data_IF_837573169931
#
_entry.id   IF_837573169931
#
_cell.length_a   1.000
_cell.length_b   1.000
_cell.length_c   1.000
_cell.angle_alpha   90.00
_cell.angle_beta   90.00
_cell.angle_gamma   90.00
#
_symmetry.space_group_name_H-M   'P 1'
#
loop_
_entity.id
_entity.type
_entity.pdbx_description
1 polymer ?
#
# COMPACT_ATOMS: atom_id res chain seq x y z
N UNK A 1 13.06 -3.70 -23.48
CA UNK A 1 13.06 -5.27 -23.80
C UNK A 1 14.64 -5.77 -24.98
N UNK A 2 14.54 -5.27 -26.30
CA UNK A 2 15.60 -4.90 -27.16
C UNK A 2 17.12 -4.45 -26.89
N UNK A 3 17.03 -3.20 -26.23
CA UNK A 3 18.39 -2.74 -25.81
C UNK A 3 19.26 -3.43 -24.66
N UNK A 4 18.25 -4.29 -23.50
CA UNK A 4 18.92 -4.82 -22.62
C UNK A 4 19.06 -6.13 -22.76
N UNK A 5 18.82 -7.15 -23.54
CA UNK A 5 18.54 -8.42 -24.17
C UNK A 5 20.36 -7.82 -24.82
N UNK A 6 20.54 -6.92 -25.78
CA UNK A 6 21.56 -7.03 -26.87
C UNK A 6 22.89 -6.47 -25.91
N UNK A 7 22.62 -5.24 -24.77
CA UNK A 7 23.65 -5.03 -23.96
C UNK A 7 23.90 -6.41 -22.88
N UNK A 8 23.45 -7.07 -22.37
CA UNK A 8 23.60 -7.87 -21.47
C UNK A 8 24.37 -9.71 -22.72
N UNK A 9 24.01 -9.25 -24.00
CA UNK A 9 24.80 -10.70 -24.86
C UNK A 9 26.11 -10.34 -25.41
N UNK A 10 25.93 -8.42 -25.06
CA UNK A 10 27.39 -7.99 -25.82
C UNK A 10 28.25 -8.06 -24.53
N UNK A 11 27.73 -7.98 -23.33
CA UNK A 11 28.76 -7.82 -21.74
C UNK A 11 28.88 -6.44 -21.89
N UNK A 12 28.21 -5.41 -22.32
CA UNK A 12 28.24 -4.24 -21.54
C UNK A 12 27.96 -3.83 -20.27
N UNK A 13 26.67 -5.03 -19.79
CA UNK A 13 26.34 -4.89 -18.52
C UNK A 13 26.45 -6.61 -18.47
N UNK A 14 27.05 -6.85 -16.63
CA UNK A 14 27.53 -7.74 -16.45
C UNK A 14 26.24 -8.89 -16.73
N UNK A 15 26.14 -9.73 -16.94
CA UNK A 15 24.61 -10.67 -17.09
C UNK A 15 24.33 -11.40 -16.12
N UNK A 16 25.27 -11.38 -14.86
CA UNK A 16 25.47 -11.77 -13.72
C UNK A 16 24.12 -11.11 -12.78
N UNK A 17 25.16 -9.36 -13.18
CA UNK A 17 23.95 -8.68 -12.01
C UNK A 17 22.84 -8.28 -12.33
N UNK A 18 22.33 -8.52 -14.24
CA UNK A 18 21.50 -7.54 -14.48
C UNK A 18 20.52 -8.65 -15.35
N UNK A 19 20.63 -9.98 -15.09
CA UNK A 19 20.50 -10.89 -16.00
C UNK A 19 20.07 -10.72 -17.38
N UNK A 20 18.99 -11.38 -18.17
CA UNK A 20 18.39 -10.94 -19.33
C UNK A 20 16.94 -11.25 -19.49
N UNK A 21 16.33 -10.59 -20.45
CA UNK A 21 14.74 -11.12 -20.14
C UNK A 21 14.81 -12.41 -20.94
N UNK A 22 15.38 -13.12 -22.02
CA UNK A 22 15.22 -14.59 -22.04
C UNK A 22 15.38 -14.83 -20.82
N UNK A 23 16.38 -15.01 -20.05
CA UNK A 23 16.51 -15.87 -18.66
C UNK A 23 15.39 -15.62 -18.04
N UNK A 24 14.90 -14.37 -17.51
CA UNK A 24 13.77 -14.37 -16.74
C UNK A 24 12.58 -15.06 -17.67
N UNK A 25 12.21 -14.74 -19.33
CA UNK A 25 10.79 -15.41 -19.35
C UNK A 25 11.11 -16.87 -19.13
N UNK A 26 12.42 -17.14 -19.42
CA UNK A 26 12.79 -19.54 -18.91
C UNK A 26 12.38 -19.28 -17.54
N UNK A 27 12.84 -18.74 -16.54
CA UNK A 27 12.45 -18.68 -14.69
C UNK A 27 11.05 -19.00 -14.88
N UNK A 28 10.17 -17.76 -15.14
CA UNK A 28 8.98 -17.62 -15.50
C UNK A 28 8.45 -18.72 -15.60
N UNK A 29 8.30 -19.48 -16.88
CA UNK A 29 7.91 -20.53 -17.38
C UNK A 29 8.37 -21.54 -16.51
N UNK A 30 9.69 -22.02 -16.16
CA UNK A 30 9.78 -23.02 -15.31
C UNK A 30 9.12 -23.06 -13.99
N UNK A 31 8.91 -21.78 -13.48
CA UNK A 31 8.33 -21.21 -11.84
C UNK A 31 6.74 -21.35 -12.40
N UNK A 32 6.05 -21.61 -13.30
CA UNK A 32 4.48 -22.04 -13.95
C UNK A 32 4.74 -23.26 -13.82
N UNK A 33 5.18 -23.57 -14.69
CA UNK A 33 5.53 -24.98 -14.91
C UNK A 33 4.91 -25.89 -13.66
N UNK A 34 6.08 -25.74 -12.74
CA UNK A 34 6.47 -26.54 -11.57
C UNK A 34 4.93 -26.05 -10.58
N UNK A 35 4.49 -24.96 -10.65
CA UNK A 35 4.01 -24.38 -10.02
C UNK A 35 4.28 -23.61 -8.91
N UNK A 36 5.46 -23.64 -8.50
CA UNK A 36 6.22 -22.63 -7.22
C UNK A 36 5.93 -21.80 -7.18
N UNK A 37 5.43 -21.06 -8.25
CA UNK A 37 5.50 -19.21 -8.31
C UNK A 37 3.71 -19.20 -7.29
N UNK A 38 3.07 -19.74 -7.89
CA UNK A 38 1.84 -19.74 -7.09
C UNK A 38 1.51 -18.92 -5.72
N UNK A 39 2.15 -20.00 -4.38
CA UNK A 39 2.17 -20.03 -3.22
C UNK A 39 2.57 -18.27 -3.31
N UNK A 40 3.61 -18.15 -3.83
CA UNK A 40 4.38 -16.80 -3.23
C UNK A 40 3.39 -15.31 -4.04
N UNK A 41 3.32 -15.60 -5.06
CA UNK A 41 2.22 -14.78 -5.72
C UNK A 41 1.08 -14.68 -4.75
N UNK A 42 0.37 -15.38 -4.41
CA UNK A 42 -0.64 -15.75 -3.11
C UNK A 42 -0.69 -14.80 -2.08
N UNK A 43 0.34 -15.18 -1.29
CA UNK A 43 0.74 -14.52 -0.13
C UNK A 43 0.99 -12.95 -0.12
N UNK A 44 1.73 -12.56 -0.57
CA UNK A 44 2.18 -11.09 -1.55
C UNK A 44 0.65 -10.22 -1.84
N UNK A 45 -0.08 -11.09 -2.75
CA UNK A 45 -1.38 -10.13 -2.96
C UNK A 45 -2.09 -10.11 -1.75
N UNK A 46 -2.17 -11.23 -1.29
CA UNK A 46 -3.22 -11.00 0.04
C UNK A 46 -2.33 -9.78 1.25
N UNK A 47 -1.68 -10.41 1.73
CA UNK A 47 -1.03 -9.90 2.11
C UNK A 47 -1.32 -7.71 2.27
N UNK A 48 -0.80 -7.65 1.22
CA UNK A 48 -1.15 -6.24 0.57
C UNK A 48 -2.44 -6.03 0.16
N UNK A 49 -3.28 -6.73 -0.27
CA UNK A 49 -4.42 -6.51 -0.38
C UNK A 49 -5.30 -6.29 1.63
N UNK A 50 -4.84 -6.90 1.68
CA UNK A 50 -5.54 -6.81 2.76
C UNK A 50 -4.71 -5.66 4.43
N UNK A 51 -3.43 -5.98 4.14
CA UNK A 51 -2.94 -4.81 4.60
C UNK A 51 -3.12 -3.09 4.04
N UNK A 52 -3.45 -3.09 2.42
CA UNK A 52 -4.41 -2.05 1.94
C UNK A 52 -5.42 -1.46 2.69
N UNK A 53 -6.65 -2.59 2.63
CA UNK A 53 -7.86 -2.63 3.19
C UNK A 53 -7.95 -1.85 4.22
N UNK A 54 -7.54 -2.71 5.10
CA UNK A 54 -7.54 -2.63 6.42
C UNK A 54 -7.23 -1.33 7.02
N UNK A 55 -6.14 -1.03 6.36
CA UNK A 55 -5.11 0.39 6.89
C UNK A 55 -6.21 1.27 5.93
N UNK A 56 -6.56 1.66 5.17
CA UNK A 56 -7.54 2.51 4.40
C UNK A 56 -8.59 2.65 5.10
N UNK A 57 -9.50 1.59 5.53
CA UNK A 57 -10.07 1.61 6.52
C UNK A 57 -10.34 1.73 8.22
N UNK A 58 -9.42 1.30 8.52
CA UNK A 58 -9.53 2.03 10.42
C UNK A 58 -8.68 3.34 9.98
N UNK A 59 -7.58 3.58 8.85
CA UNK A 59 -7.51 5.06 9.00
C UNK A 59 -8.59 6.20 8.60
N UNK A 60 -9.22 5.90 7.89
CA UNK A 60 -10.57 6.65 7.45
C UNK A 60 -11.37 6.88 8.25
N UNK A 61 -11.85 5.97 9.57
CA UNK A 61 -12.46 5.41 10.45
C UNK A 61 -11.81 6.35 11.89
N UNK A 62 -10.60 6.21 12.54
CA UNK A 62 -9.86 7.48 12.23
C UNK A 62 -9.99 8.80 12.27
N UNK A 63 -9.37 8.84 11.08
CA UNK A 63 -9.95 9.98 10.80
C UNK A 63 -11.56 10.64 10.73
N UNK A 64 -12.33 10.28 10.79
CA UNK A 64 -14.16 10.15 11.05
C UNK A 64 -13.88 10.58 12.93
N UNK A 65 -13.66 10.14 13.09
CA UNK A 65 -13.56 10.27 14.84
C UNK A 65 -13.09 11.51 15.35
N UNK A 66 -11.88 12.12 14.79
CA UNK A 66 -10.85 13.00 14.77
C UNK A 66 -11.44 14.37 14.73
N UNK A 67 -12.31 14.16 13.60
CA UNK A 67 -13.38 15.73 13.17
C UNK A 67 -14.40 15.37 13.57
N UNK A 68 -15.03 14.52 14.35
CA UNK A 68 -15.91 14.25 15.21
C UNK A 68 -15.90 14.55 16.86
N UNK A 69 -14.80 14.76 17.34
CA UNK A 69 -13.82 15.36 18.80
C UNK A 69 -12.67 15.88 18.17
N UNK A 70 -13.10 17.06 18.77
CA UNK A 70 -11.98 18.34 18.18
C UNK A 70 -10.67 18.32 19.51
N UNK A 71 -11.32 18.12 21.09
CA UNK A 71 -10.44 17.67 21.79
C UNK A 71 -9.27 16.36 21.20
N UNK A 72 -9.82 15.39 20.92
CA UNK A 72 -9.14 14.74 20.43
C UNK A 72 -8.26 14.56 19.23
N UNK A 73 -8.30 15.62 17.93
CA UNK A 73 -7.66 15.94 17.03
C UNK A 73 -6.40 16.68 17.64
N UNK A 74 -6.86 17.92 19.15
CA UNK A 74 -5.63 18.71 19.38
C UNK A 74 -4.58 18.34 20.27
N UNK A 75 -5.26 16.88 20.68
CA UNK A 75 -4.26 15.96 21.19
C UNK A 75 -2.78 15.14 20.35
N UNK A 76 -4.18 14.62 19.28
CA UNK A 76 -3.32 13.29 18.51
C UNK A 76 -2.68 13.76 16.96
N UNK A 77 -2.95 15.02 16.89
CA UNK A 77 -2.29 16.09 15.62
C UNK A 77 -0.88 15.47 15.72
N UNK A 78 -0.32 15.88 16.85
CA UNK A 78 1.59 16.20 16.90
C UNK A 78 2.17 14.80 17.19
N UNK A 79 0.89 13.30 17.54
CA UNK A 79 1.84 12.19 17.46
C UNK A 79 1.88 11.60 15.69
N UNK A 80 0.62 12.14 15.38
CA UNK A 80 0.51 11.72 13.75
C UNK A 80 1.60 12.10 12.97
N UNK A 81 1.84 13.56 12.89
CA UNK A 81 2.45 14.06 12.52
C UNK A 81 3.94 13.02 12.75
N UNK A 82 4.60 13.27 14.03
CA UNK A 82 5.98 12.53 14.21
C UNK A 82 5.87 10.86 13.48
N UNK A 83 4.63 9.91 13.98
CA UNK A 83 4.45 8.81 13.40
C UNK A 83 4.81 8.74 11.85
N UNK A 84 4.39 9.95 11.53
CA UNK A 84 4.49 10.04 9.93
C UNK A 84 6.14 10.19 9.34
N UNK A 85 6.48 10.91 10.38
CA UNK A 85 8.38 11.50 10.50
C UNK A 85 8.96 10.50 10.54
N UNK A 86 8.70 9.15 11.34
CA UNK A 86 9.46 8.18 12.04
C UNK A 86 9.56 6.86 10.71
N UNK A 87 10.73 6.49 10.68
CA UNK A 87 11.08 5.45 9.71
C UNK A 87 10.21 4.47 9.97
N UNK A 88 9.06 3.85 9.15
CA UNK A 88 8.10 3.02 10.17
C UNK A 88 8.83 1.46 9.50
N UNK A 89 9.92 1.83 8.87
CA UNK A 89 10.41 0.40 8.20
C UNK A 89 11.24 -0.29 9.14
N UNK A 90 11.68 1.01 10.22
CA UNK A 90 12.65 0.54 11.86
C UNK A 90 11.44 -0.08 12.96
N UNK A 91 10.16 -0.16 12.54
CA UNK A 91 9.12 -0.53 13.45
C UNK A 91 9.27 -2.19 12.97
N UNK A 92 9.91 -2.83 11.94
CA UNK A 92 9.34 -3.83 11.57
C UNK A 92 10.10 -5.14 12.40
N UNK A 93 10.93 -5.26 12.91
CA UNK A 93 11.75 -5.83 14.21
C UNK A 93 10.48 -5.81 15.35
N UNK A 94 10.50 -5.03 15.66
CA UNK A 94 9.51 -4.77 17.12
C UNK A 94 7.91 -4.91 17.03
N UNK A 95 7.08 -5.41 15.69
CA UNK A 95 6.19 -6.00 15.10
C UNK A 95 6.61 -7.50 14.95
N UNK A 96 7.58 -7.87 14.75
CA UNK A 96 7.60 -9.14 14.63
C UNK A 96 8.20 -10.07 16.27
N UNK A 97 8.43 -9.54 17.26
CA UNK A 97 9.14 -9.33 18.48
C UNK A 97 7.28 -9.59 19.47
N UNK A 98 6.68 -8.73 19.24
CA UNK A 98 5.27 -8.55 19.12
C UNK A 98 4.08 -9.40 19.28
N UNK A 99 4.14 -9.78 17.24
CA UNK A 99 2.91 -10.62 17.08
C UNK A 99 3.77 -11.63 16.68
N UNK A 100 5.31 -11.95 16.55
CA UNK A 100 5.51 -13.02 16.19
C UNK A 100 6.07 -13.39 14.31
N UNK A 101 6.86 -13.78 13.85
CA UNK A 101 7.41 -13.93 12.85
C UNK A 101 6.31 -14.76 11.62
N UNK A 102 5.01 -13.86 11.38
CA UNK A 102 3.95 -14.45 10.76
C UNK A 102 3.81 -13.76 9.76
N UNK A 103 2.05 -13.89 9.25
CA UNK A 103 1.79 -13.42 8.30
C UNK A 103 0.85 -12.26 9.23
N UNK A 104 0.45 -11.84 10.39
CA UNK A 104 0.51 -11.34 11.29
C UNK A 104 1.14 -9.78 11.33
N UNK A 105 2.59 -10.55 11.46
CA UNK A 105 3.64 -8.85 11.70
C UNK A 105 3.78 -8.25 10.06
N UNK A 106 3.65 -8.57 9.16
CA UNK A 106 3.72 -8.65 7.64
C UNK A 106 2.15 -7.75 7.36
N UNK A 107 1.38 -8.24 7.60
CA UNK A 107 0.08 -7.24 7.41
C UNK A 107 0.24 -6.38 8.54
N UNK A 108 0.50 -6.56 9.85
CA UNK A 108 0.75 -5.24 10.63
C UNK A 108 1.55 -3.98 10.22
N UNK A 109 2.46 -4.71 9.94
CA UNK A 109 3.40 -3.36 8.45
C UNK A 109 2.64 -3.01 7.29
N UNK A 110 2.00 -3.06 6.60
CA UNK A 110 0.93 -3.09 6.23
C UNK A 110 0.29 -1.80 6.16
N UNK A 111 -0.55 -2.18 7.62
CA UNK A 111 -1.58 -1.32 7.67
C UNK A 111 -0.85 -0.55 8.80
N UNK A 112 0.34 -0.36 9.33
CA UNK A 112 1.00 0.88 10.35
C UNK A 112 1.62 1.92 8.79
N UNK A 113 2.00 1.49 8.00
CA UNK A 113 2.42 2.66 6.59
C UNK A 113 1.09 3.47 5.97
N UNK A 114 0.02 2.94 5.53
CA UNK A 114 -1.12 2.96 4.89
C UNK A 114 -2.26 3.54 5.76
N UNK A 115 -2.30 3.22 7.44
CA UNK A 115 -3.71 3.84 8.34
C UNK A 115 -2.96 5.00 8.52
N UNK A 116 -1.93 5.49 8.96
CA UNK A 116 -1.05 6.84 9.12
C UNK A 116 -1.06 8.24 8.09
N UNK A 117 -0.97 7.53 6.76
CA UNK A 117 -1.12 8.62 5.59
C UNK A 117 -2.70 8.88 5.67
N UNK A 118 -3.42 8.10 5.37
CA UNK A 118 -4.57 7.88 5.15
C UNK A 118 -5.08 8.73 6.47
N UNK A 119 -5.34 8.53 7.71
CA UNK A 119 -5.46 9.55 8.83
C UNK A 119 -5.43 10.79 8.18
N UNK A 120 -4.36 11.15 8.00
CA UNK A 120 -3.75 12.37 7.86
C UNK A 120 -4.46 12.91 6.41
N UNK A 121 -4.28 12.24 5.68
CA UNK A 121 -5.02 12.80 4.37
C UNK A 121 -6.37 13.55 4.31
N UNK A 122 -7.15 12.14 4.86
CA UNK A 122 -8.29 12.18 5.25
C UNK A 122 -9.24 13.40 5.96
N UNK A 123 -8.35 13.13 7.36
CA UNK A 123 -8.59 14.07 8.50
C UNK A 123 -8.08 15.91 8.18
N UNK A 124 -7.39 15.47 7.17
CA UNK A 124 -7.11 17.02 6.76
C UNK A 124 -8.47 18.01 5.11
N UNK A 125 -8.52 16.75 4.41
CA UNK A 125 -9.74 16.67 3.86
C UNK A 125 -10.96 17.31 4.57
N UNK A 126 -11.16 16.47 5.91
CA UNK A 126 -12.31 16.88 6.47
C UNK A 126 -12.47 18.09 7.11
N UNK A 127 -11.59 18.86 7.46
CA UNK A 127 -11.50 20.14 8.05
C UNK A 127 -11.14 21.32 7.06
N UNK A 128 -10.93 20.99 6.06
CA UNK A 128 -10.76 21.87 4.78
C UNK A 128 -12.40 22.38 4.32
N UNK A 129 -13.40 21.42 4.49
CA UNK A 129 -14.41 21.63 3.78
C UNK A 129 -15.01 23.02 4.41
N UNK A 130 -15.65 23.59 3.41
CA UNK A 130 -15.85 25.32 3.85
C UNK A 130 -17.19 25.15 4.85
N UNK A 131 -16.69 26.37 5.64
CA UNK A 131 -17.64 26.15 7.42
C UNK A 131 -18.95 26.88 6.51
N UNK A 132 -19.02 27.07 5.86
CA UNK A 132 -20.53 27.65 5.33
C UNK A 132 -21.19 26.83 4.71
N UNK A 133 -21.17 25.46 4.14
CA UNK A 133 -21.71 24.76 3.62
C UNK A 133 -22.22 24.08 5.44
N UNK A 134 -21.36 23.99 6.19
CA UNK A 134 -22.06 23.40 7.63
C UNK A 134 -22.73 23.98 8.27
N UNK A 135 -22.77 25.20 8.23
CA UNK A 135 -23.53 26.32 9.03
C UNK A 135 -24.96 26.36 8.07
N UNK A 136 -25.01 26.13 6.85
CA UNK A 136 -26.42 26.45 6.44
C UNK A 136 -27.48 24.84 6.95
N UNK A 137 -26.66 23.29 6.68
CA UNK A 137 -27.28 22.16 7.99
C UNK A 137 -27.70 22.89 9.28
N UNK A 138 -26.82 23.51 10.00
CA UNK A 138 -27.17 23.99 11.43
C UNK A 138 -28.42 24.81 11.64
N UNK A 139 -28.45 25.81 10.54
CA UNK A 139 -29.22 26.70 10.87
C UNK A 139 -30.69 26.29 10.30
N UNK A 140 -30.75 25.03 9.38
CA UNK A 140 -31.93 24.16 9.39
C UNK A 140 -32.53 23.06 10.41
N UNK A 141 -31.74 23.17 11.49
CA UNK A 141 -31.23 22.63 12.70
C UNK A 141 -31.09 21.23 12.90
N UNK A 142 -30.27 21.03 11.58
CA UNK A 142 -29.22 20.17 11.35
C UNK A 142 -28.50 19.32 12.36
N UNK A 143 -28.43 18.22 12.97
CA UNK A 143 -27.13 17.65 13.65
C UNK A 143 -25.53 17.20 12.66
N UNK A 144 -25.32 17.28 14.10
CA UNK A 144 -23.31 16.56 13.56
C UNK A 144 -23.27 15.88 12.95
N UNK A 145 -24.41 14.43 12.86
CA UNK A 145 -24.39 13.27 11.76
C UNK A 145 -24.36 13.74 10.56
N UNK A 146 -25.73 14.82 10.39
CA UNK A 146 -26.41 15.17 8.90
C UNK A 146 -25.01 15.95 8.43
N UNK A 147 -24.61 16.90 9.20
CA UNK A 147 -23.26 17.51 8.58
C UNK A 147 -22.17 16.56 7.89
N UNK A 148 -21.75 15.43 8.43
CA UNK A 148 -21.15 14.58 8.17
C UNK A 148 -21.68 14.10 6.73
N UNK A 149 -22.45 13.43 7.04
CA UNK A 149 -22.84 12.69 5.97
C UNK A 149 -23.62 12.91 4.55
N UNK A 150 -24.24 14.32 4.74
CA UNK A 150 -24.72 14.91 3.71
C UNK A 150 -23.46 16.18 2.96
N UNK A 151 -22.49 16.27 4.01
CA UNK A 151 -21.18 17.40 3.13
C UNK A 151 -20.01 16.63 3.51
N UNK A 152 -19.79 16.56 4.69
CA UNK A 152 -18.54 16.32 4.85
C UNK A 152 -18.24 14.97 4.30
N UNK A 153 -18.72 14.08 4.30
CA UNK A 153 -18.02 12.81 3.73
C UNK A 153 -18.34 12.92 2.05
N UNK A 154 -19.53 13.36 1.77
CA UNK A 154 -19.40 13.64 0.01
C UNK A 154 -18.55 14.78 -0.76
N UNK A 155 -18.15 15.49 0.39
CA UNK A 155 -16.98 16.57 -0.35
C UNK A 155 -15.48 16.12 -0.78
N UNK A 156 -15.40 15.21 0.60
CA UNK A 156 -14.10 14.56 0.77
C UNK A 156 -13.86 13.61 -0.06
N UNK A 157 -14.42 12.94 -1.06
CA UNK A 157 -14.69 11.63 -1.83
C UNK A 157 -13.68 11.41 -2.41
N UNK A 158 -13.06 12.72 -3.19
CA UNK A 158 -12.15 12.46 -4.70
C UNK A 158 -11.11 12.77 -3.41
N UNK A 159 -10.62 13.29 -2.55
CA UNK A 159 -9.26 12.89 -1.56
C UNK A 159 -9.28 11.73 -1.12
N UNK A 160 -10.40 11.01 -0.75
CA UNK A 160 -10.78 9.52 -0.41
C UNK A 160 -9.89 8.70 -1.32
N UNK A 161 -10.51 8.74 -2.55
CA UNK A 161 -10.15 8.16 -3.91
C UNK A 161 -8.77 8.71 -4.02
N UNK A 162 -8.45 9.81 -3.93
CA UNK A 162 -6.64 9.86 -4.13
C UNK A 162 -5.76 9.05 -2.97
N UNK A 163 -6.18 8.95 -1.64
CA UNK A 163 -5.80 8.30 -0.73
C UNK A 163 -5.29 6.49 -1.28
N UNK A 164 -6.52 6.01 -1.17
CA UNK A 164 -6.72 5.19 -1.93
C UNK A 164 -5.38 4.69 -2.91
N UNK A 165 -5.14 5.55 -4.14
CA UNK A 165 -3.92 5.34 -4.82
C UNK A 165 -2.99 5.05 -4.49
N UNK A 166 -2.66 6.34 -3.64
CA UNK A 166 -1.39 6.38 -2.68
C UNK A 166 -1.14 4.69 -1.66
N UNK A 167 -2.13 4.61 -1.09
CA UNK A 167 -2.18 3.27 -0.04
C UNK A 167 -2.01 2.29 -0.87
N UNK A 168 -2.28 1.48 -1.76
CA UNK A 168 -1.58 0.73 -2.56
C UNK A 168 -0.57 0.61 -2.95
N UNK A 169 -0.01 1.64 -3.37
CA UNK A 169 1.73 1.11 -3.50
C UNK A 169 2.38 1.39 -1.93
N UNK A 170 1.80 2.16 -0.95
CA UNK A 170 2.56 2.13 0.19
C UNK A 170 2.35 0.42 1.29
N UNK A 171 1.23 0.20 0.38
CA UNK A 171 0.84 -1.22 1.25
C UNK A 171 1.96 -2.28 0.78
N UNK A 172 2.23 -2.49 -0.81
CA UNK A 172 3.15 -2.90 -1.40
C UNK A 172 4.61 -2.64 -0.58
N UNK A 173 5.30 -1.67 -0.61
CA UNK A 173 6.47 -1.46 0.54
C UNK A 173 6.05 -1.82 1.56
N UNK A 174 5.36 -1.72 2.52
CA UNK A 174 5.41 -2.05 3.75
C UNK A 174 4.79 -3.80 4.17
N UNK A 175 3.91 -4.28 3.01
CA UNK A 175 4.53 -5.99 2.76
C UNK A 175 5.74 -6.75 2.64
N UNK A 176 6.57 -6.36 0.91
CA UNK A 176 7.49 -6.77 1.05
C UNK A 176 8.66 -6.40 2.00
N UNK A 177 8.54 -5.39 2.82
CA UNK A 177 9.71 -5.07 3.72
C UNK A 177 9.21 -5.86 4.88
N UNK A 178 8.12 -6.01 5.30
CA UNK A 178 7.86 -7.11 6.47
C UNK A 178 8.06 -8.64 5.97
N UNK A 179 7.94 -8.92 4.48
CA UNK A 179 8.50 -10.21 3.73
C UNK A 179 9.83 -10.56 4.09
N UNK A 180 10.53 -9.29 3.72
CA UNK A 180 12.06 -9.77 3.82
C UNK A 180 12.64 -9.91 4.97
N UNK A 181 11.91 -9.47 6.25
CA UNK A 181 12.06 -9.54 7.66
C UNK A 181 12.01 -10.90 7.93
N UNK A 182 11.03 -11.51 7.74
CA UNK A 182 10.53 -13.18 8.69
C UNK A 182 9.76 -13.99 7.47
N UNK A 183 8.98 -13.24 6.26
CA UNK A 183 8.69 -14.60 5.71
C UNK A 183 9.69 -15.46 5.16
N UNK A 184 8.95 -17.00 4.81
CA UNK A 184 9.49 -18.07 3.79
C UNK A 184 8.72 -18.01 2.74
N UNK A 185 7.67 -17.50 2.30
CA UNK A 185 7.21 -17.03 1.18
C UNK A 185 6.89 -15.49 0.74
N UNK A 186 5.93 -15.22 -0.37
CA UNK A 186 6.05 -13.77 -0.98
C UNK A 186 6.75 -13.67 -2.13
N UNK A 187 6.92 -12.57 -2.37
CA UNK A 187 7.84 -12.36 -3.61
C UNK A 187 8.97 -11.18 -3.24
N UNK A 188 8.97 -10.95 -2.11
CA UNK A 188 9.79 -10.33 -1.10
C UNK A 188 10.70 -11.12 -0.50
N UNK A 189 10.48 -12.16 0.16
CA UNK A 189 11.22 -13.25 0.20
C UNK A 189 11.89 -14.14 -0.91
N UNK A 190 11.40 -13.95 -1.85
CA UNK A 190 12.17 -13.97 -3.31
C UNK A 190 13.04 -13.67 -3.94
N UNK A 191 13.49 -12.11 -3.79
CA UNK A 191 13.74 -10.95 -3.82
C UNK A 191 15.13 -11.22 -3.09
N UNK A 192 14.66 -11.28 -1.77
CA UNK A 192 15.80 -11.43 -0.63
C UNK A 192 16.72 -12.48 -0.68
N UNK A 193 16.17 -13.99 -1.12
CA UNK A 193 16.56 -15.23 -0.89
C UNK A 193 17.27 -14.85 -1.94
N UNK A 194 17.06 -14.44 -3.68
CA UNK A 194 18.32 -14.76 -5.07
C UNK A 194 18.83 -13.73 -4.86
N UNK A 195 18.49 -12.44 -4.15
CA UNK A 195 20.11 -11.99 -3.16
C UNK A 195 21.16 -12.08 -2.55
N UNK A 196 20.43 -13.23 -1.58
CA UNK A 196 21.48 -13.76 -0.95
C UNK A 196 22.59 -15.33 -1.69
N UNK A 197 21.71 -15.84 -2.60
CA UNK A 197 22.27 -17.12 -3.68
C UNK A 197 22.74 -16.29 -4.65
N UNK A 198 22.76 -15.10 -4.71
CA UNK A 198 23.50 -14.12 -6.46
C UNK A 198 23.03 -14.52 -7.18
N UNK A 199 21.24 -15.02 -7.24
CA UNK A 199 20.57 -15.26 -8.36
C UNK A 199 19.48 -13.91 -8.59
N UNK A 200 20.27 -13.19 -9.38
CA UNK A 200 19.88 -11.63 -9.99
C UNK A 200 18.62 -12.26 -10.83
N UNK A 201 18.54 -13.35 -11.77
CA UNK A 201 17.13 -13.50 -12.61
C UNK A 201 15.74 -14.03 -11.72
N UNK A 202 16.32 -14.19 -10.30
CA UNK A 202 15.18 -14.93 -9.61
C UNK A 202 14.62 -12.86 -8.83
N UNK A 203 15.65 -12.05 -8.67
CA UNK A 203 15.62 -11.30 -8.08
C UNK A 203 14.62 -9.99 -9.23
N UNK A 204 15.24 -10.25 -10.21
CA UNK A 204 14.42 -9.39 -11.48
C UNK A 204 13.30 -9.89 -12.29
N UNK A 205 12.57 -11.25 -11.80
CA UNK A 205 11.66 -11.52 -12.26
C UNK A 205 10.57 -11.31 -11.36
N UNK A 206 10.96 -11.65 -9.93
CA UNK A 206 10.22 -10.93 -8.34
C UNK A 206 10.11 -9.44 -8.63
N UNK A 207 10.25 -8.63 -9.07
CA UNK A 207 10.70 -7.16 -9.29
C UNK A 207 9.50 -6.92 -10.01
N UNK A 208 9.63 -7.38 -11.77
CA UNK A 208 8.43 -7.52 -12.83
C UNK A 208 7.15 -8.31 -12.28
N UNK A 209 7.50 -9.06 -11.60
CA UNK A 209 6.15 -9.86 -11.45
C UNK A 209 5.17 -8.34 -10.36
N UNK A 210 6.02 -8.20 -9.23
CA UNK A 210 5.38 -6.85 -8.30
C UNK A 210 5.34 -5.58 -9.34
N UNK A 211 5.91 -5.17 -10.66
CA UNK A 211 5.53 -4.21 -10.63
C UNK A 211 4.05 -4.64 -11.68
N UNK A 212 3.80 -5.74 -12.64
CA UNK A 212 2.84 -6.29 -12.90
C UNK A 212 1.33 -6.66 -12.09
N UNK A 213 1.41 -6.77 -10.62
CA UNK A 213 0.48 -7.03 -9.97
C UNK A 213 0.30 -5.69 -9.18
N UNK A 214 0.92 -4.77 -9.06
CA UNK A 214 0.88 -3.26 -8.43
C UNK A 214 0.43 -2.45 -9.42
N UNK A 215 1.04 -2.87 -10.66
CA UNK A 215 0.14 -1.74 -12.08
C UNK A 215 -1.54 -2.07 -11.81
N UNK A 216 -1.67 -3.91 -12.09
CA UNK A 216 -3.18 -4.42 -11.83
C UNK A 216 -4.12 -3.68 -10.77
N UNK A 217 -3.79 -3.35 -9.37
CA UNK A 217 -4.20 -3.40 -8.01
C UNK A 217 -4.64 -1.68 -8.43
N UNK A 218 -3.22 -1.13 -9.13
CA UNK A 218 -3.79 0.43 -9.61
C UNK A 218 -4.84 1.00 -10.58
N UNK A 219 -4.99 -0.16 -11.46
CA UNK A 219 -6.63 0.33 -12.26
C UNK A 219 -7.15 -0.28 -12.14
N UNK A 220 -7.29 -1.40 -10.77
CA UNK A 220 -8.64 -1.96 -10.18
C UNK A 220 -9.20 -0.59 -9.32
N UNK A 221 -8.72 0.35 -8.90
CA UNK A 221 -8.74 1.49 -8.12
C UNK A 221 -9.22 2.65 -8.88
N UNK A 222 -8.47 2.59 -10.24
CA UNK A 222 -8.76 3.72 -11.54
C UNK A 222 -10.20 3.63 -11.91
N UNK A 223 -10.54 1.94 -12.21
CA UNK A 223 -11.74 1.77 -12.65
C UNK A 223 -12.80 1.85 -11.48
N UNK A 224 -12.55 1.77 -10.47
CA UNK A 224 -13.48 2.08 -9.13
C UNK A 224 -13.97 3.96 -8.60
N UNK A 225 -12.76 4.44 -9.09
CA UNK A 225 -12.80 6.22 -9.38
C UNK A 225 -13.93 6.71 -10.45
N UNK A 226 -13.33 5.66 -11.69
CA UNK A 226 -14.29 6.46 -12.67
C UNK A 226 -15.81 5.64 -12.64
N UNK A 227 -16.18 4.99 -11.80
CA UNK A 227 -17.56 4.37 -11.84
C UNK A 227 -18.21 5.29 -10.33
N UNK A 228 -17.63 5.44 -9.64
CA UNK A 228 -17.71 6.76 -8.30
C UNK A 228 -17.94 8.03 -8.72
N UNK A 229 -17.19 8.86 -9.30
CA UNK A 229 -17.40 10.08 -9.52
C UNK A 229 -18.21 10.33 -11.26
N UNK A 230 -18.28 9.28 -12.24
CA UNK A 230 -19.57 9.15 -12.64
C UNK A 230 -20.87 9.36 -12.72
N UNK A 231 -21.22 8.56 -11.55
CA UNK A 231 -22.49 8.01 -10.29
C UNK A 231 -22.49 9.55 -9.94
N UNK A 232 -22.09 10.81 -10.13
CA UNK A 232 -22.17 11.99 -9.49
C UNK A 232 -22.43 13.02 -10.15
#
# INVERSE_FOLDING_TARGET
MGLWEVSSNNGWIDPLLFSSPKRIGFLFMDMVSDASLFPHLGVTLSETFFGFLFGTLLGTLFASLLWWIPFLSKVLEPYLVILNALPKVALGPLLIVALGPNFTSILAMGILITVIITIIVVYSAFITVEPNYLKVIQTFGGSKLQCYKEVVLPACFPAIISVLKVNIGLAWVGVIIGEFLVSKQGLGYLIIYGFQVFDFTLVMLSLLIIAVLATFMYQLIEILERKLIKNR
#
